data_IF_712507161039
#
_entry.id   IF_712507161039
#
_cell.length_a   1.000
_cell.length_b   1.000
_cell.length_c   1.000
_cell.angle_alpha   90.00
_cell.angle_beta   90.00
_cell.angle_gamma   90.00
#
_symmetry.space_group_name_H-M   'P 1'
#
loop_
_entity.id
_entity.type
_entity.pdbx_description
1 polymer ?
#
# COMPACT_ATOMS: atom_id res chain seq x y z
N UNK A 1 -3.86 12.63 22.12
CA UNK A 1 -2.44 12.13 21.20
C UNK A 1 -1.79 13.01 19.93
N UNK A 2 -0.57 13.42 19.82
CA UNK A 2 -0.10 14.77 19.38
C UNK A 2 -0.15 13.75 18.21
N UNK A 3 -0.85 14.48 16.87
CA UNK A 3 -0.44 13.82 15.89
C UNK A 3 0.76 14.35 15.16
N UNK A 4 1.69 13.56 15.05
CA UNK A 4 2.77 13.92 14.55
C UNK A 4 3.14 13.88 12.91
N UNK A 5 2.46 15.18 12.45
CA UNK A 5 2.41 15.14 10.75
C UNK A 5 4.12 15.37 10.40
N UNK A 6 3.68 15.12 9.28
CA UNK A 6 5.06 15.57 8.49
C UNK A 6 5.57 17.17 7.98
N UNK A 7 6.72 17.45 8.15
CA UNK A 7 6.90 18.94 7.87
C UNK A 7 7.61 18.88 6.42
N UNK A 8 6.73 20.18 5.62
CA UNK A 8 6.79 20.08 4.10
C UNK A 8 7.39 21.53 3.83
N UNK A 9 8.13 21.73 2.82
CA UNK A 9 8.57 23.03 2.59
C UNK A 9 7.66 24.03 1.83
N UNK A 10 7.67 25.48 2.41
CA UNK A 10 6.79 26.29 1.53
C UNK A 10 6.81 25.92 -0.10
N UNK A 11 8.05 26.08 -0.27
CA UNK A 11 8.08 25.73 -2.01
C UNK A 11 7.29 24.45 -2.46
N UNK A 12 7.30 23.33 -1.56
CA UNK A 12 6.84 22.05 -2.44
C UNK A 12 5.33 22.49 -2.03
N UNK A 13 4.94 23.48 -1.07
CA UNK A 13 3.75 23.65 -1.07
C UNK A 13 2.74 24.16 -2.08
N UNK A 14 3.30 25.02 -2.46
CA UNK A 14 3.00 26.03 -3.82
C UNK A 14 3.84 25.09 -4.90
N UNK A 15 4.68 24.36 -5.16
CA UNK A 15 4.38 23.29 -6.47
C UNK A 15 2.92 22.35 -6.58
N UNK A 16 3.19 21.86 -5.51
CA UNK A 16 2.47 20.36 -5.62
C UNK A 16 1.06 20.96 -5.58
N UNK A 17 0.49 22.14 -4.69
CA UNK A 17 -0.83 22.31 -4.44
C UNK A 17 -1.65 21.70 -3.34
N UNK A 18 -1.62 20.51 -2.65
CA UNK A 18 -1.81 19.39 -1.98
C UNK A 18 -2.96 20.50 -1.56
N UNK A 19 -4.24 19.51 -1.27
CA UNK A 19 -5.32 19.90 -0.36
C UNK A 19 -5.13 20.33 1.18
N UNK A 20 -5.88 21.56 1.46
CA UNK A 20 -5.80 21.97 3.08
C UNK A 20 -6.29 20.80 3.66
N UNK A 21 -7.28 19.83 3.20
CA UNK A 21 -7.63 18.53 4.18
C UNK A 21 -6.14 17.50 4.69
N UNK A 22 -5.21 17.55 3.60
CA UNK A 22 -4.24 16.83 3.94
C UNK A 22 -3.54 17.16 5.16
N UNK A 23 -3.30 18.51 5.92
CA UNK A 23 -2.63 19.21 6.48
C UNK A 23 -3.33 19.32 8.24
N UNK A 24 -2.40 18.90 9.26
CA UNK A 24 -2.84 18.94 10.26
C UNK A 24 -2.59 20.61 10.62
N UNK A 25 -3.69 20.87 11.85
CA UNK A 25 -3.43 22.53 12.78
C UNK A 25 -2.10 22.55 12.68
N UNK A 26 -1.15 22.68 12.71
CA UNK A 26 0.39 22.79 12.99
C UNK A 26 1.05 23.06 11.40
N UNK A 27 0.38 22.91 10.08
CA UNK A 27 0.91 22.85 8.75
C UNK A 27 1.92 21.56 8.30
N UNK A 28 1.92 20.55 8.90
CA UNK A 28 2.28 19.53 8.64
C UNK A 28 1.67 18.94 7.79
N UNK A 29 1.78 17.45 6.80
CA UNK A 29 1.25 16.99 5.94
C UNK A 29 0.94 15.53 6.75
N UNK A 30 -0.01 14.59 6.21
CA UNK A 30 -0.87 13.34 7.02
C UNK A 30 -0.28 12.83 6.14
N UNK A 31 0.40 12.28 6.14
CA UNK A 31 1.17 11.04 4.78
C UNK A 31 1.12 9.72 5.84
N UNK A 32 0.84 9.49 7.03
CA UNK A 32 1.18 8.25 7.34
C UNK A 32 -0.18 7.37 7.43
N UNK A 33 -0.93 8.05 6.43
CA UNK A 33 -2.48 7.36 5.97
C UNK A 33 -2.53 7.30 3.98
N UNK A 34 -2.47 6.04 4.05
CA UNK A 34 -2.19 5.01 2.93
C UNK A 34 -3.19 5.89 1.65
N UNK A 35 -4.12 6.60 2.12
CA UNK A 35 -4.92 7.17 0.98
C UNK A 35 -4.32 8.52 0.75
N UNK A 36 -3.72 9.13 1.61
CA UNK A 36 -3.24 10.38 1.38
C UNK A 36 -2.17 10.29 0.74
N UNK A 37 -1.06 9.43 1.29
CA UNK A 37 0.55 9.11 0.77
C UNK A 37 0.16 8.57 -1.03
N UNK A 38 -1.12 7.93 -1.63
CA UNK A 38 -1.55 7.76 -3.19
C UNK A 38 -2.34 8.97 -3.74
N UNK A 39 -2.78 9.71 -2.35
CA UNK A 39 -3.24 11.22 -2.86
C UNK A 39 -1.90 12.35 -3.78
N UNK A 40 -0.78 12.13 -2.58
CA UNK A 40 0.35 13.27 -2.43
C UNK A 40 0.90 12.39 -3.44
N UNK A 41 1.49 11.28 -4.16
CA UNK A 41 2.18 10.36 -4.39
C UNK A 41 1.47 10.71 -6.32
N UNK A 42 0.42 10.86 -6.33
CA UNK A 42 -0.31 10.90 -7.42
C UNK A 42 0.26 12.42 -8.34
N UNK A 43 -0.43 13.67 -7.21
CA UNK A 43 -0.10 14.66 -7.34
C UNK A 43 1.49 15.14 -7.65
N UNK A 44 2.26 14.64 -7.10
CA UNK A 44 3.71 14.79 -7.16
C UNK A 44 4.14 14.15 -8.56
N UNK A 45 3.81 12.81 -9.22
CA UNK A 45 3.88 12.35 -10.19
C UNK A 45 3.28 12.92 -11.40
N UNK A 46 2.25 14.24 -11.33
CA UNK A 46 1.46 14.76 -12.58
C UNK A 46 2.42 15.53 -12.46
N UNK A 47 3.09 16.53 -11.51
CA UNK A 47 4.03 17.63 -11.73
C UNK A 47 5.12 17.16 -12.57
N UNK A 48 5.96 16.02 -12.00
CA UNK A 48 6.98 15.40 -12.28
C UNK A 48 7.23 14.89 -14.27
N UNK A 49 5.36 14.43 -14.66
CA UNK A 49 5.97 14.08 -15.76
C UNK A 49 5.30 15.33 -16.61
N UNK A 50 4.75 16.22 -16.08
CA UNK A 50 5.04 17.44 -16.82
C UNK A 50 6.07 18.05 -17.02
N UNK A 51 7.23 18.07 -16.32
CA UNK A 51 8.47 17.86 -16.21
C UNK A 51 9.25 17.41 -16.94
N UNK A 52 8.85 16.06 -17.54
CA UNK A 52 9.30 15.07 -17.95
C UNK A 52 10.35 14.56 -17.66
N UNK A 53 10.55 14.44 -15.81
CA UNK A 53 11.30 13.79 -14.62
C UNK A 53 10.71 12.34 -14.62
N UNK A 54 10.78 11.46 -15.19
CA UNK A 54 10.01 9.93 -15.26
C UNK A 54 11.07 9.30 -14.59
N UNK A 55 12.02 9.30 -14.24
CA UNK A 55 13.21 9.08 -13.60
C UNK A 55 13.26 8.97 -12.24
N UNK A 56 12.73 10.67 -11.58
CA UNK A 56 12.15 10.96 -10.38
C UNK A 56 10.43 10.72 -9.78
N UNK A 57 9.85 9.56 -10.69
CA UNK A 57 8.72 9.58 -9.63
C UNK A 57 8.79 8.60 -8.62
N UNK A 58 7.73 8.97 -7.67
CA UNK A 58 7.59 8.26 -6.50
C UNK A 58 6.30 7.42 -6.60
N UNK A 59 6.57 6.42 -5.40
CA UNK A 59 5.35 5.63 -5.25
C UNK A 59 4.61 6.06 -3.74
N UNK A 60 3.49 5.87 -3.76
CA UNK A 60 2.78 5.56 -2.36
C UNK A 60 3.18 5.10 -1.16
N UNK A 61 4.08 4.34 -0.92
CA UNK A 61 5.05 3.71 -0.35
C UNK A 61 5.77 3.78 0.37
N UNK A 62 6.57 5.26 -0.67
CA UNK A 62 7.69 5.63 -0.05
C UNK A 62 7.32 6.99 0.49
N UNK A 63 6.20 7.41 -0.26
CA UNK A 63 5.75 8.36 0.69
C UNK A 63 5.33 8.37 2.37
N UNK A 64 4.25 7.16 2.38
CA UNK A 64 3.76 6.62 3.40
C UNK A 64 4.96 6.43 4.41
N UNK A 65 6.28 5.35 3.91
CA UNK A 65 7.40 5.03 4.65
C UNK A 65 7.97 6.38 5.45
N UNK A 66 8.21 7.29 4.24
CA UNK A 66 8.82 8.85 4.91
C UNK A 66 8.21 8.78 5.77
N UNK A 67 6.61 9.19 6.46
CA UNK A 67 5.87 9.62 6.83
C UNK A 67 6.12 9.10 8.52
N UNK A 68 6.37 7.59 8.35
CA UNK A 68 6.01 6.81 9.24
C UNK A 68 7.32 7.37 9.89
N UNK A 69 8.80 6.79 9.35
CA UNK A 69 9.78 7.28 9.91
C UNK A 69 9.78 8.44 10.69
N UNK A 70 8.94 9.87 9.96
CA UNK A 70 8.80 10.96 10.84
C UNK A 70 8.33 10.90 12.18
N UNK A 71 7.03 10.44 11.93
CA UNK A 71 6.30 9.54 13.48
C UNK A 71 6.76 9.54 14.02
N UNK A 72 7.84 8.54 14.18
CA UNK A 72 8.64 7.31 14.63
C UNK A 72 9.81 8.30 15.17
N UNK A 73 10.23 9.17 14.94
CA UNK A 73 11.59 10.06 15.17
C UNK A 73 11.24 10.73 16.59
N UNK A 74 9.59 11.18 16.23
CA UNK A 74 8.79 12.48 16.81
C UNK A 74 8.46 11.30 18.88
N UNK A 75 8.58 10.21 18.33
CA UNK A 75 7.94 9.18 19.21
C UNK A 75 9.55 8.97 19.82
N UNK A 76 10.47 8.87 19.68
CA UNK A 76 11.44 8.26 20.34
C UNK A 76 11.76 9.67 20.92
N UNK A 77 12.08 10.48 20.37
CA UNK A 77 12.33 12.00 21.06
C UNK A 77 11.23 12.04 22.16
N UNK A 78 9.94 12.34 21.98
CA UNK A 78 9.29 12.01 23.22
C UNK A 78 9.31 11.42 23.98
N UNK A 79 9.16 9.58 24.06
CA UNK A 79 9.85 8.53 24.69
C UNK A 79 11.11 9.04 25.78
N UNK A 80 11.97 9.64 24.99
CA UNK A 80 13.48 10.12 25.80
C UNK A 80 13.13 11.32 26.68
N UNK A 81 12.60 11.87 25.96
CA UNK A 81 12.67 13.60 26.68
C UNK A 81 11.40 13.53 28.33
N UNK A 82 10.40 12.56 27.95
CA UNK A 82 9.58 12.24 29.06
C UNK A 82 9.44 11.51 30.03
N UNK A 83 10.23 10.10 29.54
CA UNK A 83 10.56 9.19 30.74
C UNK A 83 11.76 8.79 30.94
N UNK A 84 12.78 8.91 29.98
CA UNK A 84 13.99 8.77 30.58
C UNK A 84 15.17 10.15 30.81
N UNK A 85 14.46 11.31 30.25
CA UNK A 85 15.23 12.55 30.85
C UNK A 85 14.15 13.97 30.85
N UNK A 86 13.63 14.16 31.62
CA UNK A 86 12.57 15.15 31.96
C UNK A 86 13.45 16.67 31.63
N UNK A 87 12.82 17.34 30.76
CA UNK A 87 13.55 18.62 30.31
C UNK A 87 14.82 19.06 29.38
N UNK A 88 15.14 18.06 28.99
CA UNK A 88 16.50 17.51 28.16
C UNK A 88 16.52 18.66 26.68
N UNK A 89 15.03 18.62 25.89
CA UNK A 89 14.98 19.84 24.89
C UNK A 89 15.47 21.23 25.39
N UNK A 90 14.75 21.27 26.50
CA UNK A 90 14.61 22.88 27.25
C UNK A 90 16.15 23.26 27.73
N UNK A 91 16.90 22.47 28.30
CA UNK A 91 18.50 22.06 28.48
C UNK A 91 19.22 22.48 26.95
N UNK A 92 18.84 21.74 26.08
CA UNK A 92 19.64 21.80 24.82
C UNK A 92 19.57 23.25 24.32
N UNK A 93 18.48 23.85 24.81
CA UNK A 93 17.54 25.20 23.94
C UNK A 93 18.98 26.42 24.61
N UNK A 94 18.68 25.88 25.99
CA UNK A 94 19.72 26.89 27.48
C UNK A 94 21.43 26.58 26.80
N UNK A 95 21.36 25.26 26.35
CA UNK A 95 23.32 24.83 26.02
C UNK A 95 23.66 25.83 24.56
N UNK A 96 22.82 25.48 23.85
CA UNK A 96 22.92 26.00 22.15
C UNK A 96 23.02 28.18 22.86
N UNK A 97 22.17 28.24 23.29
CA UNK A 97 21.92 29.78 23.82
C UNK A 97 23.72 30.34 24.26
N UNK A 98 23.72 29.39 24.93
CA UNK A 98 25.38 29.67 25.53
C UNK A 98 26.17 29.29 24.43
N UNK A 99 26.37 28.19 23.81
CA UNK A 99 27.48 28.02 23.00
C UNK A 99 27.24 28.99 21.26
N UNK A 100 26.51 29.01 20.50
CA UNK A 100 26.27 29.63 19.44
C UNK A 100 25.79 31.33 19.73
N UNK A 101 25.53 32.01 20.67
CA UNK A 101 24.70 33.41 21.11
C UNK A 101 23.33 33.17 20.55
N UNK A 102 22.75 33.36 21.14
CA UNK A 102 20.59 33.75 21.12
C UNK A 102 20.23 34.21 19.45
N UNK A 103 21.38 35.25 19.29
CA UNK A 103 20.86 35.86 17.95
C UNK A 103 21.20 34.81 17.06
N UNK A 104 22.40 33.80 17.16
CA UNK A 104 22.50 33.03 15.94
C UNK A 104 21.46 31.83 16.17
N UNK A 105 20.97 31.05 16.93
CA UNK A 105 19.87 30.21 17.09
C UNK A 105 18.74 30.83 16.50
N UNK A 106 18.22 31.95 17.29
CA UNK A 106 16.96 32.51 16.92
C UNK A 106 16.95 32.78 15.33
N UNK A 107 17.80 32.85 14.27
CA UNK A 107 18.00 33.26 13.07
C UNK A 107 18.03 31.81 12.80
N UNK A 108 18.54 30.65 13.09
CA UNK A 108 18.11 28.93 12.66
C UNK A 108 16.67 28.78 12.54
N UNK A 109 16.34 29.01 14.23
CA UNK A 109 14.88 28.38 14.52
C UNK A 109 13.66 29.44 13.39
N UNK A 110 14.14 31.13 13.36
CA UNK A 110 13.08 31.57 12.36
C UNK A 110 13.04 31.03 11.09
N UNK A 111 14.13 31.00 10.74
CA UNK A 111 14.51 30.50 8.69
C UNK A 111 13.41 29.37 8.97
N UNK A 112 13.92 28.33 9.62
CA UNK A 112 12.84 27.35 9.87
C UNK A 112 11.70 26.86 9.43
N UNK A 113 10.86 28.10 10.65
CA UNK A 113 9.38 28.65 10.67
C UNK A 113 9.38 29.12 9.19
N UNK A 114 9.81 29.80 8.31
CA UNK A 114 9.92 31.05 7.35
C UNK A 114 9.86 29.71 6.03
N UNK A 115 10.61 28.57 5.62
CA UNK A 115 10.59 27.25 5.07
C UNK A 115 9.80 26.43 4.90
N UNK A 116 9.35 26.16 6.65
CA UNK A 116 8.38 25.04 6.94
C UNK A 116 7.47 25.55 7.87
N UNK A 117 6.53 26.83 7.03
CA UNK A 117 5.38 27.24 7.89
C UNK A 117 4.60 26.55 8.37
N UNK A 118 3.86 26.56 9.91
CA UNK A 118 3.14 26.52 10.20
C UNK A 118 1.66 26.82 9.51
N UNK A 119 0.52 26.06 9.17
CA UNK A 119 -0.63 26.92 8.65
C UNK A 119 -1.37 27.85 9.32
N UNK A 120 -0.56 28.60 10.12
CA UNK A 120 -1.70 29.68 10.83
C UNK A 120 -0.56 30.87 10.11
N UNK A 121 1.30 30.74 10.16
CA UNK A 121 2.21 31.17 9.44
C UNK A 121 1.74 31.26 7.93
N UNK A 122 1.62 29.96 7.11
CA UNK A 122 1.19 30.01 5.82
C UNK A 122 0.12 30.26 5.40
N UNK A 123 -0.28 30.53 6.20
CA UNK A 123 -1.94 31.64 5.53
C UNK A 123 -1.79 33.42 5.72
N UNK A 124 -0.57 33.56 6.55
CA UNK A 124 -0.55 34.81 6.54
C UNK A 124 -1.27 35.55 7.93
N UNK A 125 -2.17 34.72 8.58
CA UNK A 125 -2.71 34.97 9.70
C UNK A 125 -1.94 35.36 11.15
N UNK A 126 -0.58 34.91 11.01
CA UNK A 126 0.17 35.60 12.40
C UNK A 126 1.18 35.53 11.81
N UNK A 127 2.57 36.15 12.09
CA UNK A 127 4.04 36.43 11.72
C UNK A 127 5.05 35.14 12.30
N UNK A 128 5.98 34.87 11.10
CA UNK A 128 6.64 34.03 11.60
C UNK A 128 7.76 34.42 12.94
N UNK A 129 7.90 35.83 13.24
CA UNK A 129 8.70 36.15 14.53
C UNK A 129 7.48 35.67 15.74
N UNK A 130 6.51 36.08 15.61
CA UNK A 130 5.37 35.97 16.35
C UNK A 130 5.00 34.83 16.86
N UNK A 131 4.69 33.38 15.75
CA UNK A 131 4.90 32.23 16.45
C UNK A 131 5.79 31.75 17.18
N UNK A 132 7.45 31.50 16.55
CA UNK A 132 8.37 31.00 17.06
C UNK A 132 8.53 31.81 18.84
N UNK A 133 7.94 33.26 19.02
CA UNK A 133 8.26 33.52 20.33
C UNK A 133 6.83 32.97 21.43
N UNK A 134 5.81 32.10 19.98
CA UNK A 134 4.28 31.60 21.23
C UNK A 134 4.63 29.99 21.77
N UNK A 135 3.82 29.61 22.03
CA UNK A 135 3.88 28.49 23.04
C UNK A 135 2.08 27.50 22.17
N UNK A 136 2.70 26.41 21.88
CA UNK A 136 1.54 25.35 21.61
C UNK A 136 1.58 24.67 22.31
N UNK A 137 0.17 24.03 23.14
CA UNK A 137 -0.10 23.44 24.19
C UNK A 137 0.73 23.50 25.34
N UNK A 138 1.72 23.03 26.04
CA UNK A 138 2.60 22.94 27.19
C UNK A 138 4.05 23.87 26.86
N UNK A 139 4.37 23.63 25.77
CA UNK A 139 5.56 23.37 25.01
C UNK A 139 5.83 24.96 24.70
N UNK A 140 7.26 25.19 24.37
CA UNK A 140 7.56 26.98 23.55
C UNK A 140 7.26 26.07 22.25
N UNK A 141 7.17 27.08 21.01
CA UNK A 141 7.47 27.12 19.93
C UNK A 141 8.98 26.71 19.69
N UNK A 142 9.89 27.13 20.11
CA UNK A 142 11.36 27.24 20.21
C UNK A 142 11.81 25.57 20.49
N UNK A 143 11.26 24.90 21.23
CA UNK A 143 11.21 23.44 21.74
C UNK A 143 10.67 22.58 20.61
N UNK A 144 9.29 22.95 20.07
CA UNK A 144 9.23 21.82 19.25
C UNK A 144 9.84 22.04 17.85
N UNK A 145 10.20 23.60 17.35
CA UNK A 145 11.05 23.66 15.98
C UNK A 145 12.68 22.87 16.38
N UNK A 146 13.25 22.72 17.27
CA UNK A 146 13.96 22.17 17.73
C UNK A 146 14.12 20.81 17.38
N UNK A 147 13.31 20.24 17.81
CA UNK A 147 13.03 19.05 17.37
C UNK A 147 12.37 18.88 15.91
N UNK A 148 12.24 19.51 15.71
CA UNK A 148 11.53 19.52 14.07
C UNK A 148 13.18 19.50 13.33
N UNK A 149 14.02 20.30 13.90
CA UNK A 149 15.36 20.49 13.43
C UNK A 149 16.20 19.30 13.10
N UNK A 150 16.06 18.87 14.43
CA UNK A 150 16.82 17.34 14.36
C UNK A 150 16.30 16.50 13.20
N UNK A 151 14.73 16.25 13.57
CA UNK A 151 14.32 15.57 12.33
C UNK A 151 14.55 15.92 10.82
N UNK A 152 14.66 17.06 10.66
CA UNK A 152 14.92 17.66 9.26
C UNK A 152 16.25 17.42 8.95
N UNK A 153 17.20 17.31 9.87
CA UNK A 153 18.73 16.80 10.12
C UNK A 153 18.72 15.17 9.58
N UNK A 154 18.13 14.67 9.72
CA UNK A 154 18.17 12.85 9.90
C UNK A 154 17.39 13.01 8.39
N UNK A 155 16.46 13.14 8.13
CA UNK A 155 15.57 13.52 6.78
C UNK A 155 16.68 13.77 5.60
N UNK A 156 17.26 14.94 5.65
CA UNK A 156 18.39 15.12 4.63
C UNK A 156 19.73 14.10 4.17
N UNK A 157 19.92 13.47 5.74
CA UNK A 157 20.81 12.78 5.86
C UNK A 157 20.46 11.26 5.08
N UNK A 158 19.34 11.20 5.16
CA UNK A 158 18.78 9.51 5.05
C UNK A 158 18.82 9.43 3.41
N UNK A 159 20.15 8.62 2.81
CA UNK A 159 19.71 8.22 0.93
C UNK A 159 18.76 7.46 0.03
N UNK A 160 17.84 6.86 1.11
CA UNK A 160 16.89 5.98 0.85
C UNK A 160 15.99 7.11 0.72
N UNK A 161 15.79 8.98 1.29
CA UNK A 161 15.18 9.50 1.21
C UNK A 161 15.12 10.46 -0.31
N UNK A 162 16.37 9.95 -0.78
CA UNK A 162 16.37 10.90 -1.77
C UNK A 162 15.64 11.45 -2.91
N UNK A 163 14.62 10.96 -3.22
CA UNK A 163 13.69 11.39 -4.34
C UNK A 163 12.72 12.03 -3.85
N UNK A 164 12.33 12.32 -2.83
CA UNK A 164 11.60 13.40 -2.27
C UNK A 164 12.51 14.11 -1.37
N UNK A 165 13.74 14.71 -1.34
CA UNK A 165 14.44 15.62 -0.94
C UNK A 165 13.65 17.10 -0.94
N UNK A 166 12.88 16.81 -1.96
CA UNK A 166 12.49 18.67 -2.42
C UNK A 166 11.24 18.99 -1.23
N UNK A 167 10.92 17.99 -0.34
CA UNK A 167 9.77 17.94 0.39
C UNK A 167 10.73 18.33 1.87
N UNK A 168 11.72 17.85 2.34
CA UNK A 168 12.14 18.56 3.14
C UNK A 168 13.61 18.99 3.40
N UNK A 169 13.74 19.89 2.13
CA UNK A 169 14.98 20.30 1.79
C UNK A 169 15.71 21.80 2.89
N UNK A 170 16.54 21.29 3.41
CA UNK A 170 17.68 21.67 4.50
C UNK A 170 18.70 22.76 3.62
N UNK A 171 18.61 23.08 2.49
CA UNK A 171 19.41 23.76 1.87
C UNK A 171 19.44 25.36 2.04
N UNK A 172 18.54 25.88 1.69
CA UNK A 172 18.32 27.26 2.82
C UNK A 172 19.01 27.66 3.94
N UNK A 173 18.67 26.66 4.64
CA UNK A 173 18.56 26.59 6.50
C UNK A 173 20.66 26.54 6.31
N UNK A 174 21.02 25.95 5.42
CA UNK A 174 22.82 25.87 5.54
C UNK A 174 22.94 27.08 4.74
N UNK A 175 22.89 27.58 3.86
CA UNK A 175 23.39 28.89 3.08
C UNK A 175 23.10 30.05 3.96
N UNK A 176 21.95 30.28 4.39
CA UNK A 176 21.49 31.65 5.54
C UNK A 176 21.53 31.70 6.49
N UNK A 177 22.00 30.72 7.07
CA UNK A 177 22.45 30.13 8.90
C UNK A 177 23.22 29.47 9.34
N UNK A 178 23.56 29.54 10.15
CA UNK A 178 24.84 28.39 10.99
C UNK A 178 24.12 27.15 10.93
N UNK A 179 22.78 26.61 10.52
CA UNK A 179 22.39 25.36 10.95
C UNK A 179 23.37 24.22 11.27
N UNK A 180 23.99 23.92 10.29
CA UNK A 180 25.31 23.04 10.67
C UNK A 180 25.96 23.14 11.76
N UNK A 181 26.77 24.18 12.68
CA UNK A 181 26.74 24.36 14.21
C UNK A 181 25.93 24.37 14.79
N UNK A 182 24.90 24.22 14.63
CA UNK A 182 23.33 24.11 16.17
C UNK A 182 23.56 22.30 16.15
N UNK A 183 23.23 22.08 14.65
CA UNK A 183 23.34 20.15 14.76
C UNK A 183 24.36 19.71 15.57
N UNK A 184 25.81 20.18 14.55
CA UNK A 184 26.26 19.36 15.57
C UNK A 184 26.85 19.87 16.89
N UNK A 185 26.48 21.50 17.61
CA UNK A 185 26.25 21.19 18.94
C UNK A 185 25.26 20.71 19.63
N UNK A 186 24.10 20.29 18.78
CA UNK A 186 22.90 19.52 19.34
C UNK A 186 23.47 18.25 19.71
N UNK A 187 24.34 17.80 18.75
CA UNK A 187 24.61 16.18 18.80
C UNK A 187 25.91 16.04 20.08
N UNK A 188 26.78 17.20 19.93
CA UNK A 188 27.97 17.33 21.28
C UNK A 188 26.94 16.83 22.57
N UNK A 189 25.56 17.93 22.54
CA UNK A 189 24.96 18.25 23.74
C UNK A 189 24.28 16.86 24.43
N UNK A 190 23.66 16.16 23.41
CA UNK A 190 23.42 14.92 23.33
C UNK A 190 23.79 13.70 23.73
N UNK A 191 25.15 13.34 23.32
CA UNK A 191 26.39 12.48 24.14
C UNK A 191 26.73 12.98 25.25
N UNK A 192 26.73 13.73 26.16
CA UNK A 192 27.23 14.14 27.42
C UNK A 192 25.36 13.79 28.34
N UNK A 193 24.61 14.09 27.73
CA UNK A 193 23.29 13.56 28.03
C UNK A 193 23.34 11.91 28.79
N UNK A 194 22.29 11.72 29.15
CA UNK A 194 21.82 9.91 29.49
C UNK A 194 21.40 9.15 28.53
N UNK A 195 22.20 8.44 28.48
CA UNK A 195 21.98 7.20 27.05
C UNK A 195 20.65 7.03 27.45
N UNK A 196 20.16 6.69 25.74
CA UNK A 196 18.36 5.98 25.74
C UNK A 196 18.52 4.63 26.20
N UNK A 197 17.38 4.50 26.61
CA UNK A 197 16.32 2.84 26.65
C UNK A 197 16.98 1.74 25.21
N UNK A 198 16.80 2.61 24.23
CA UNK A 198 17.16 2.15 22.93
C UNK A 198 18.85 1.33 22.95
N UNK A 199 19.74 0.77 23.38
CA UNK A 199 20.23 -0.15 23.35
C UNK A 199 21.28 0.54 24.21
N UNK A 200 21.32 1.55 24.97
CA UNK A 200 22.05 1.92 25.91
C UNK A 200 22.61 3.53 24.72
N UNK A 201 22.30 3.68 23.69
CA UNK A 201 22.97 4.40 22.73
C UNK A 201 22.37 5.57 23.30
N UNK A 202 23.02 7.10 22.87
CA UNK A 202 22.80 8.46 22.82
C UNK A 202 21.44 9.00 21.68
N UNK A 203 21.17 9.48 21.73
CA UNK A 203 19.48 10.11 20.76
C UNK A 203 20.00 10.05 19.54
N UNK A 204 21.36 10.86 19.50
CA UNK A 204 21.75 11.05 17.80
C UNK A 204 21.85 10.23 17.17
N UNK A 205 22.81 8.68 17.87
CA UNK A 205 23.05 7.75 17.28
C UNK A 205 21.88 6.64 17.50
N UNK A 206 20.87 6.85 18.08
CA UNK A 206 19.40 6.12 18.11
C UNK A 206 18.77 6.48 16.61
N UNK A 207 18.52 7.83 16.36
CA UNK A 207 18.14 8.09 15.12
C UNK A 207 18.99 7.79 13.87
N UNK A 208 20.05 7.84 13.98
CA UNK A 208 21.25 7.53 12.90
C UNK A 208 21.00 5.78 12.59
N UNK A 209 20.74 4.89 13.52
CA UNK A 209 20.68 3.83 12.76
C UNK A 209 20.19 2.91 12.11
N UNK A 210 18.94 3.23 11.88
CA UNK A 210 17.95 2.85 10.86
C UNK A 210 18.94 3.16 9.57
N UNK A 211 18.96 4.47 9.15
CA UNK A 211 19.83 5.06 8.26
C UNK A 211 20.97 4.39 8.13
N UNK A 212 22.05 4.11 8.59
CA UNK A 212 22.79 3.04 8.82
C UNK A 212 23.29 2.31 8.37
N UNK A 213 21.90 1.07 9.50
CA UNK A 213 21.60 -0.09 9.04
C UNK A 213 21.49 -0.78 7.77
N UNK A 214 20.39 0.24 6.39
CA UNK A 214 19.68 0.21 5.26
C UNK A 214 20.22 1.65 4.94
N UNK A 215 21.01 1.73 4.30
CA UNK A 215 20.95 3.33 3.87
C UNK A 215 20.16 3.66 2.60
N UNK A 216 20.01 2.55 1.55
CA UNK A 216 19.18 2.55 0.38
C UNK A 216 18.16 2.31 0.44
N UNK A 217 17.10 1.61 1.60
CA UNK A 217 15.89 1.23 1.39
C UNK A 217 15.05 1.74 3.01
N UNK A 218 13.76 2.11 2.21
CA UNK A 218 13.11 2.97 3.15
C UNK A 218 12.14 1.55 3.90
N UNK A 219 12.00 0.33 3.56
CA UNK A 219 11.21 -0.88 3.83
C UNK A 219 12.15 -1.55 4.77
N UNK A 220 13.21 -1.48 4.23
CA UNK A 220 14.49 -1.98 5.62
C UNK A 220 14.37 -1.71 6.76
N UNK A 221 14.62 0.22 6.59
CA UNK A 221 14.67 1.17 7.72
C UNK A 221 13.46 1.02 9.01
N UNK A 222 12.79 0.23 8.47
CA UNK A 222 11.27 0.72 9.01
C UNK A 222 11.03 -1.01 9.93
N UNK A 223 11.46 -2.00 9.14
CA UNK A 223 11.86 -3.63 9.53
C UNK A 223 12.81 -3.72 10.64
N UNK A 224 13.75 -2.57 10.48
CA UNK A 224 14.95 -2.44 11.52
C UNK A 224 14.29 -2.02 12.54
N UNK A 225 13.93 -0.75 12.51
CA UNK A 225 12.86 -0.35 13.61
C UNK A 225 12.04 -0.88 14.33
N UNK A 226 11.08 -1.93 13.82
CA UNK A 226 9.89 -2.81 14.28
C UNK A 226 10.89 -4.08 14.84
N UNK A 227 12.01 -4.67 14.58
CA UNK A 227 12.52 -5.40 15.13
C UNK A 227 13.74 -5.37 16.25
N UNK A 228 14.07 -3.90 16.45
CA UNK A 228 15.26 -3.70 17.40
C UNK A 228 13.79 -3.03 18.67
N UNK A 229 12.98 -2.13 18.24
CA UNK A 229 12.49 -1.27 18.94
C UNK A 229 10.96 -1.68 19.21
N UNK A 230 10.50 -2.34 18.64
CA UNK A 230 8.87 -2.90 18.44
C UNK A 230 8.35 -3.04 20.13
N UNK A 231 9.26 -3.30 21.49
CA UNK A 231 8.84 -3.36 22.52
C UNK A 231 8.10 -2.38 22.66
N UNK A 232 8.99 -1.03 22.49
CA UNK A 232 9.05 0.31 23.14
C UNK A 232 7.96 0.85 22.46
N UNK A 233 7.75 0.71 20.90
CA UNK A 233 6.82 1.53 20.01
C UNK A 233 5.55 1.46 20.69
N UNK A 234 4.71 2.30 20.45
CA UNK A 234 3.22 2.01 20.75
C UNK A 234 2.37 0.90 19.87
N UNK A 235 1.43 0.12 20.07
CA UNK A 235 0.30 -0.55 19.19
C UNK A 235 0.33 0.21 17.82
N UNK A 236 -0.37 1.19 17.96
CA UNK A 236 -0.83 2.13 16.43
C UNK A 236 0.35 2.22 15.84
N UNK A 237 1.31 2.67 16.24
CA UNK A 237 2.82 2.51 15.87
C UNK A 237 3.14 1.84 14.84
N UNK A 238 2.93 0.76 15.61
CA UNK A 238 3.94 -0.98 14.91
C UNK A 238 2.49 -1.47 13.98
N UNK A 239 1.23 -1.15 14.12
CA UNK A 239 0.36 -0.97 13.15
C UNK A 239 0.82 -0.23 11.73
N UNK A 240 0.74 1.02 11.83
CA UNK A 240 0.85 1.83 11.20
C UNK A 240 2.50 1.51 10.15
N UNK A 241 3.55 1.00 10.90
CA UNK A 241 4.64 0.47 10.00
C UNK A 241 4.40 -0.73 9.42
N UNK A 242 3.38 -1.96 9.60
CA UNK A 242 3.21 -2.98 9.14
C UNK A 242 2.67 -2.18 7.82
N UNK A 243 1.58 -1.90 8.13
CA UNK A 243 1.26 -1.13 6.63
C UNK A 243 1.84 -0.88 6.00
N UNK A 244 2.97 0.50 6.36
CA UNK A 244 3.53 1.19 5.34
C UNK A 244 4.52 0.29 4.62
N UNK A 245 5.04 -1.19 5.20
CA UNK A 245 5.72 -1.87 4.82
C UNK A 245 5.00 -3.15 3.86
N UNK A 246 3.73 -3.00 4.25
CA UNK A 246 3.23 -3.62 2.67
C UNK A 246 2.54 -3.01 1.77
N UNK A 247 2.48 -1.71 1.88
CA UNK A 247 2.31 -0.93 0.80
C UNK A 247 3.36 -0.69 0.11
N UNK A 248 4.66 -0.95 0.52
CA UNK A 248 6.17 -0.25 -0.21
C UNK A 248 6.29 -1.86 -1.25
N UNK A 249 5.67 -2.82 -0.24
CA UNK A 249 5.14 -4.08 -1.48
C UNK A 249 4.54 -4.13 -2.22
N UNK A 250 3.49 -3.71 -2.38
CA UNK A 250 1.89 -3.27 -2.90
C UNK A 250 2.84 -2.49 -4.19
N UNK A 251 3.54 -1.54 -4.12
CA UNK A 251 4.06 -0.88 -5.11
C UNK A 251 5.03 -1.68 -6.05
N UNK A 252 6.12 -2.36 -5.23
CA UNK A 252 6.33 -3.15 -6.04
C UNK A 252 6.05 -4.03 -7.25
N UNK A 253 4.88 -4.52 -6.71
CA UNK A 253 4.01 -5.17 -7.67
C UNK A 253 3.75 -4.88 -8.97
N UNK A 254 3.75 -3.42 -8.97
CA UNK A 254 3.25 -2.64 -9.98
C UNK A 254 4.11 -2.56 -10.95
N UNK A 255 5.45 -2.70 -11.07
CA UNK A 255 6.66 -2.70 -11.79
C UNK A 255 7.07 -4.39 -11.85
N UNK A 256 6.45 -5.06 -11.12
CA UNK A 256 7.18 -6.48 -12.14
C UNK A 256 6.22 -6.89 -13.10
N UNK A 257 6.57 -6.83 -14.26
CA UNK A 257 5.66 -7.13 -15.52
C UNK A 257 5.45 -8.63 -14.73
N UNK A 258 3.55 -8.69 -14.63
CA UNK A 258 3.30 -9.84 -14.62
C UNK A 258 3.16 -10.95 -16.15
N UNK A 259 4.26 -11.11 -16.39
CA UNK A 259 4.78 -12.12 -17.39
C UNK A 259 4.73 -14.07 -16.93
N UNK A 260 3.47 -13.73 -17.07
CA UNK A 260 2.91 -15.12 -16.90
C UNK A 260 3.42 -15.45 -18.85
N UNK A 261 4.74 -16.91 -18.42
CA UNK A 261 5.17 -17.26 -19.65
C UNK A 261 4.03 -17.51 -20.93
N UNK A 262 4.50 -17.54 -22.26
CA UNK A 262 4.15 -17.59 -23.54
C UNK A 262 2.76 -17.18 -24.24
N UNK A 263 1.87 -16.81 -22.84
CA UNK A 263 0.28 -16.61 -23.54
C UNK A 263 0.18 -15.34 -22.26
N UNK A 264 -0.21 -14.47 -23.06
CA UNK A 264 -0.84 -12.81 -22.79
C UNK A 264 -1.96 -13.34 -21.87
N UNK A 265 -2.33 -12.27 -20.79
CA UNK A 265 -3.87 -12.08 -20.37
C UNK A 265 -4.52 -11.65 -21.51
N UNK A 266 -5.77 -12.69 -21.30
CA UNK A 266 -6.74 -12.45 -22.83
C UNK A 266 -7.13 -10.51 -22.37
N UNK A 267 -7.75 -9.82 -23.29
CA UNK A 267 -7.47 -8.64 -22.96
C UNK A 267 -9.17 -8.44 -22.29
N UNK A 268 -8.91 -7.73 -21.13
CA UNK A 268 -10.30 -7.28 -20.31
C UNK A 268 -11.31 -6.40 -20.94
N UNK A 269 -12.42 -6.94 -21.53
CA UNK A 269 -13.42 -6.45 -22.27
C UNK A 269 -13.84 -4.99 -21.48
N UNK A 270 -13.43 -3.72 -22.83
CA UNK A 270 -13.43 -2.22 -21.91
C UNK A 270 -15.58 -2.22 -22.50
N UNK A 271 -15.76 -1.50 -21.14
CA UNK A 271 -17.16 -1.29 -21.26
C UNK A 271 -17.14 0.17 -20.68
N UNK A 272 -16.21 0.94 -20.88
CA UNK A 272 -15.94 2.22 -20.78
C UNK A 272 -17.37 3.20 -21.57
N UNK A 273 -17.35 2.41 -22.76
CA UNK A 273 -18.36 3.29 -23.57
C UNK A 273 -20.23 3.35 -23.21
N UNK A 274 -20.16 1.97 -22.66
CA UNK A 274 -21.61 1.58 -22.06
C UNK A 274 -21.89 2.36 -20.70
N UNK A 275 -20.96 2.79 -19.59
CA UNK A 275 -20.81 2.76 -18.68
C UNK A 275 -20.79 4.57 -18.69
N UNK A 276 -20.36 5.36 -19.59
CA UNK A 276 -20.64 6.66 -19.69
C UNK A 276 -21.98 6.76 -20.03
N UNK A 277 -22.27 5.84 -21.33
CA UNK A 277 -23.55 6.39 -21.69
C UNK A 277 -25.00 5.52 -20.55
N UNK A 278 -24.40 5.19 -19.61
CA UNK A 278 -25.17 4.65 -17.94
C UNK A 278 -25.33 5.96 -17.63
N UNK A 279 -24.38 6.45 -17.49
CA UNK A 279 -23.82 7.56 -16.02
C UNK A 279 -25.16 9.12 -16.82
N UNK A 280 -24.94 8.95 -18.36
CA UNK A 280 -25.54 10.41 -19.05
C UNK A 280 -27.52 10.41 -18.69
N UNK A 281 -27.75 9.08 -18.20
CA UNK A 281 -29.20 9.23 -18.52
C UNK A 281 -29.81 9.58 -16.80
N UNK A 282 -30.13 10.50 -16.80
CA UNK A 282 -30.90 11.22 -15.58
C UNK A 282 -32.20 10.74 -14.67
N UNK A 283 -32.94 9.17 -16.17
CA UNK A 283 -33.98 9.13 -15.40
C UNK A 283 -34.29 7.95 -16.11
N UNK A 284 -35.17 6.86 -15.03
CA UNK A 284 -35.78 5.11 -15.31
C UNK A 284 -36.00 4.71 -16.58
N UNK A 285 -36.55 6.28 -17.37
CA UNK A 285 -37.43 5.12 -18.31
C UNK A 285 -36.34 5.68 -20.12
N UNK A 286 -35.44 6.45 -19.65
CA UNK A 286 -34.42 6.05 -20.71
C UNK A 286 -33.54 4.92 -20.96
N UNK A 287 -33.06 4.09 -19.87
CA UNK A 287 -32.37 3.22 -19.68
C UNK A 287 -33.14 1.61 -20.47
N UNK A 288 -34.44 2.07 -20.82
CA UNK A 288 -35.03 0.67 -21.21
C UNK A 288 -34.94 0.66 -22.77
N UNK A 289 -34.02 1.87 -23.61
CA UNK A 289 -33.97 2.02 -24.79
C UNK A 289 -32.26 1.63 -25.02
N UNK A 290 -31.21 1.37 -24.33
CA UNK A 290 -29.82 1.07 -24.60
C UNK A 290 -29.88 -0.30 -25.42
N UNK A 291 -29.46 -0.50 -26.43
CA UNK A 291 -28.76 -1.98 -27.07
C UNK A 291 -27.54 -2.21 -26.32
N UNK A 292 -27.40 -2.81 -25.23
CA UNK A 292 -26.73 -3.85 -24.37
C UNK A 292 -26.36 -4.24 -25.27
N UNK A 293 -24.75 -4.56 -25.70
CA UNK A 293 -24.48 -5.38 -26.69
C UNK A 293 -24.74 -7.21 -26.72
N UNK A 294 -25.20 -7.35 -25.02
CA UNK A 294 -25.96 -8.64 -25.05
C UNK A 294 -27.20 -8.79 -24.38
N UNK A 295 -28.42 -9.00 -24.92
CA UNK A 295 -29.54 -9.47 -24.62
C UNK A 295 -29.73 -9.96 -23.66
N UNK A 296 -30.62 -9.76 -22.96
CA UNK A 296 -30.40 -10.62 -21.71
C UNK A 296 -32.00 -11.62 -22.27
N UNK A 297 -31.34 -13.39 -22.00
CA UNK A 297 -32.14 -13.72 -22.84
C UNK A 297 -32.58 -15.20 -21.44
N UNK A 298 -33.33 -14.64 -20.66
CA UNK A 298 -33.91 -15.11 -19.37
C UNK A 298 -34.87 -16.22 -19.81
N UNK A 299 -34.96 -17.34 -19.90
CA UNK A 299 -35.87 -18.08 -20.10
C UNK A 299 -36.99 -18.06 -19.37
N UNK A 300 -38.09 -17.72 -19.14
CA UNK A 300 -39.61 -18.66 -18.35
C UNK A 300 -39.12 -19.55 -17.59
N UNK A 301 -39.65 -19.58 -15.99
CA UNK A 301 -38.82 -20.27 -15.36
C UNK A 301 -40.84 -21.76 -15.12
N UNK A 302 -40.61 -22.43 -16.71
CA UNK A 302 -41.55 -23.09 -16.78
C UNK A 302 -41.72 -24.66 -17.10
N UNK A 303 -40.21 -25.11 -16.75
CA UNK A 303 -40.45 -26.81 -16.50
C UNK A 303 -39.74 -27.31 -15.24
N UNK A 304 -38.36 -27.27 -15.71
CA UNK A 304 -37.06 -27.78 -15.16
C UNK A 304 -36.51 -27.35 -13.80
N UNK A 305 -36.49 -25.93 -14.02
CA UNK A 305 -35.96 -25.46 -12.75
C UNK A 305 -36.57 -25.76 -11.37
N UNK A 306 -37.37 -25.56 -11.05
CA UNK A 306 -38.31 -26.05 -9.74
C UNK A 306 -38.22 -27.65 -9.31
N UNK A 307 -37.62 -28.52 -10.52
CA UNK A 307 -37.90 -30.06 -10.17
C UNK A 307 -36.07 -30.39 -10.37
N UNK A 308 -35.15 -29.45 -10.28
CA UNK A 308 -33.82 -30.02 -10.26
C UNK A 308 -33.43 -30.55 -9.07
N UNK A 309 -32.23 -31.92 -8.80
CA UNK A 309 -31.83 -32.54 -8.30
C UNK A 309 -30.27 -32.25 -8.94
N UNK A 310 -29.46 -31.17 -8.30
CA UNK A 310 -28.65 -31.38 -9.17
C UNK A 310 -27.24 -31.93 -8.17
N UNK A 311 -26.57 -32.67 -8.89
CA UNK A 311 -25.52 -33.26 -8.23
C UNK A 311 -24.03 -32.20 -8.72
N UNK A 312 -23.13 -31.48 -7.99
CA UNK A 312 -22.24 -30.85 -8.98
C UNK A 312 -20.75 -31.94 -8.58
N UNK A 313 -19.97 -32.26 -9.14
CA UNK A 313 -18.96 -32.72 -9.65
C UNK A 313 -17.61 -32.28 -9.96
N UNK A 314 -16.75 -32.23 -9.17
CA UNK A 314 -15.09 -31.71 -9.98
C UNK A 314 -14.71 -32.41 -10.58
N UNK A 315 -14.26 -32.44 -12.09
CA UNK A 315 -14.28 -33.44 -13.04
C UNK A 315 -13.08 -34.24 -12.86
N UNK A 316 -11.88 -33.64 -13.01
CA UNK A 316 -10.42 -34.06 -12.56
C UNK A 316 -10.75 -34.89 -11.54
N UNK A 317 -11.30 -34.48 -9.81
CA UNK A 317 -11.61 -35.18 -8.85
C UNK A 317 -12.28 -36.46 -9.12
N UNK A 318 -13.34 -35.90 -9.51
CA UNK A 318 -14.49 -37.13 -10.01
C UNK A 318 -14.10 -38.26 -11.30
N UNK A 319 -13.72 -38.16 -12.42
CA UNK A 319 -13.12 -39.21 -13.25
C UNK A 319 -11.87 -40.24 -12.34
N UNK A 320 -11.08 -39.54 -11.15
CA UNK A 320 -10.12 -40.16 -10.37
C UNK A 320 -10.72 -41.27 -10.05
N UNK A 321 -11.92 -40.52 -9.19
CA UNK A 321 -12.58 -41.52 -7.99
C UNK A 321 -13.68 -42.42 -9.15
N UNK A 322 -13.88 -42.21 -9.84
CA UNK A 322 -14.30 -42.94 -10.88
C UNK A 322 -13.34 -44.27 -11.93
N UNK A 323 -12.28 -43.77 -11.41
CA UNK A 323 -10.80 -44.92 -11.97
C UNK A 323 -10.66 -45.68 -11.11
N UNK A 324 -10.67 -45.36 -10.08
CA UNK A 324 -10.69 -46.21 -8.84
C UNK A 324 -12.21 -46.98 -8.35
N UNK A 325 -12.78 -46.53 -8.85
CA UNK A 325 -14.19 -47.15 -8.84
C UNK A 325 -14.51 -48.40 -9.48
N UNK A 326 -13.85 -48.41 -10.71
CA UNK A 326 -14.22 -49.13 -11.72
C UNK A 326 -13.14 -50.27 -12.46
N UNK A 327 -11.86 -49.78 -12.07
CA UNK A 327 -10.67 -50.42 -11.74
C UNK A 327 -9.87 -50.11 -13.44
N UNK A 328 -10.27 -48.87 -14.19
CA UNK A 328 -9.84 -48.70 -15.47
C UNK A 328 -9.59 -46.89 -15.33
N UNK A 329 -8.75 -46.63 -15.80
CA UNK A 329 -7.95 -44.82 -16.26
C UNK A 329 -8.95 -44.25 -17.09
N UNK A 330 -9.64 -43.36 -16.14
CA UNK A 330 -10.54 -42.45 -17.11
C UNK A 330 -10.23 -40.74 -16.81
N UNK A 331 -9.94 -40.45 -18.31
CA UNK A 331 -9.35 -39.06 -18.08
C UNK A 331 -9.98 -38.39 -19.23
N UNK A 332 -11.06 -38.62 -19.86
CA UNK A 332 -11.63 -38.20 -20.82
C UNK A 332 -13.08 -37.85 -20.53
N UNK A 333 -14.38 -36.70 -20.81
CA UNK A 333 -15.77 -37.04 -20.35
C UNK A 333 -16.42 -38.48 -21.53
N UNK A 334 -15.41 -38.32 -22.42
CA UNK A 334 -16.34 -39.74 -23.06
C UNK A 334 -16.10 -40.74 -22.36
N UNK A 335 -15.39 -40.96 -21.44
CA UNK A 335 -15.01 -42.30 -21.32
C UNK A 335 -15.45 -42.58 -19.92
N UNK A 336 -16.34 -41.79 -18.98
CA UNK A 336 -17.19 -41.48 -17.68
C UNK A 336 -17.85 -42.85 -18.17
N UNK A 337 -18.34 -43.90 -17.21
CA UNK A 337 -19.06 -45.28 -17.36
C UNK A 337 -20.34 -44.79 -17.34
N UNK A 338 -20.91 -45.50 -18.23
CA UNK A 338 -22.91 -45.68 -18.54
C UNK A 338 -23.28 -46.08 -17.28
N UNK A 339 -22.79 -47.14 -16.33
CA UNK A 339 -23.32 -47.78 -15.28
C UNK A 339 -23.32 -46.82 -14.28
N UNK A 340 -22.37 -45.34 -14.23
CA UNK A 340 -22.50 -44.47 -13.84
C UNK A 340 -23.63 -43.66 -13.40
N UNK A 341 -23.82 -43.32 -14.82
CA UNK A 341 -25.23 -42.43 -15.17
C UNK A 341 -26.00 -42.93 -15.03
N UNK A 342 -26.37 -44.14 -14.98
CA UNK A 342 -27.20 -45.10 -14.31
C UNK A 342 -27.28 -45.00 -13.12
N UNK A 343 -26.09 -45.09 -12.48
CA UNK A 343 -26.33 -45.26 -10.88
C UNK A 343 -26.89 -43.46 -10.30
N UNK A 344 -26.32 -42.30 -10.94
CA UNK A 344 -27.20 -41.00 -10.82
C UNK A 344 -28.41 -40.81 -10.77
N UNK A 345 -28.98 -41.68 -12.05
CA UNK A 345 -30.28 -41.38 -12.22
C UNK A 345 -31.30 -42.13 -11.25
N UNK A 346 -30.88 -43.60 -10.75
CA UNK A 346 -31.46 -44.28 -9.85
C UNK A 346 -31.46 -43.70 -8.34
N UNK A 347 -30.31 -42.87 -8.63
CA UNK A 347 -30.40 -41.52 -7.10
C UNK A 347 -31.63 -40.68 -7.40
N UNK A 348 -32.18 -40.29 -8.26
CA UNK A 348 -32.86 -39.19 -8.54
C UNK A 348 -32.25 -38.05 -8.72
N UNK A 349 -30.84 -37.83 -9.30
CA UNK A 349 -30.44 -36.73 -9.98
C UNK A 349 -30.56 -36.16 -11.37
N UNK A 350 -31.23 -35.28 -11.38
CA UNK A 350 -31.64 -34.57 -12.87
C UNK A 350 -31.06 -33.84 -13.59
N UNK A 351 -29.73 -32.98 -13.17
CA UNK A 351 -28.40 -32.62 -13.69
C UNK A 351 -27.30 -32.67 -12.87
N UNK A 352 -26.29 -32.75 -13.55
CA UNK A 352 -24.97 -32.94 -13.54
C UNK A 352 -24.19 -31.41 -13.71
N UNK A 353 -23.96 -31.17 -12.52
CA UNK A 353 -23.32 -29.84 -12.61
C UNK A 353 -21.51 -29.65 -12.79
N UNK A 354 -20.84 -29.46 -13.97
CA UNK A 354 -19.32 -30.02 -14.02
C UNK A 354 -18.33 -28.65 -13.70
N UNK A 355 -17.99 -28.65 -12.74
CA UNK A 355 -16.66 -27.91 -12.39
C UNK A 355 -15.43 -28.14 -12.97
N UNK A 356 -14.62 -26.89 -13.56
CA UNK A 356 -13.66 -27.55 -13.93
C UNK A 356 -13.27 -27.64 -15.87
N UNK A 357 -14.35 -27.58 -16.02
CA UNK A 357 -14.43 -28.37 -18.23
C UNK A 357 -13.78 -27.40 -18.61
N UNK A 358 -13.37 -25.60 -18.75
CA UNK A 358 -12.87 -24.92 -19.71
C UNK A 358 -11.43 -25.06 -19.48
N UNK A 359 -10.69 -24.85 -20.52
CA UNK A 359 -9.23 -24.60 -20.18
C UNK A 359 -8.83 -23.85 -19.44
N UNK A 360 -8.15 -24.00 -18.63
CA UNK A 360 -7.97 -23.43 -17.80
C UNK A 360 -5.93 -22.61 -17.68
N UNK A 361 -6.08 -21.83 -16.50
CA UNK A 361 -4.21 -20.97 -17.06
C UNK A 361 -3.61 -21.71 -16.32
N UNK A 362 -2.42 -21.71 -17.24
CA UNK A 362 -0.99 -22.45 -16.69
C UNK A 362 -0.48 -21.55 -15.67
N UNK A 363 -0.78 -20.60 -15.59
CA UNK A 363 -0.51 -19.21 -14.75
C UNK A 363 -0.63 -19.72 -13.16
N UNK A 364 -2.33 -20.10 -13.29
CA UNK A 364 -2.43 -20.53 -12.09
C UNK A 364 -2.06 -21.82 -11.47
N UNK A 365 -1.99 -22.84 -12.50
CA UNK A 365 -0.89 -23.84 -11.74
C UNK A 365 0.05 -23.38 -11.13
N UNK A 366 1.01 -22.39 -12.00
CA UNK A 366 2.53 -22.17 -11.84
C UNK A 366 2.52 -21.47 -10.94
N UNK A 367 1.61 -20.49 -10.03
CA UNK A 367 1.46 -19.55 -9.00
C UNK A 367 1.39 -20.96 -7.81
N UNK A 368 0.53 -21.54 -7.80
CA UNK A 368 0.31 -22.52 -6.86
C UNK A 368 1.34 -23.51 -6.45
N UNK A 369 2.38 -23.75 -7.43
CA UNK A 369 3.44 -24.49 -7.47
C UNK A 369 4.66 -23.94 -6.87
N UNK A 370 5.03 -22.77 -7.02
CA UNK A 370 5.44 -21.43 -6.42
C UNK A 370 5.45 -21.02 -5.10
N UNK A 371 3.69 -21.07 -4.78
CA UNK A 371 3.38 -21.22 -3.15
C UNK A 371 3.38 -22.51 -1.96
N UNK A 372 4.35 -23.70 -2.49
CA UNK A 372 4.35 -24.64 -1.79
C UNK A 372 3.82 -25.90 -2.29
N UNK A 373 2.64 -26.00 -3.27
CA UNK A 373 1.80 -26.97 -3.75
C UNK A 373 2.57 -27.47 -5.21
N UNK A 374 3.45 -28.52 -5.28
CA UNK A 374 4.06 -29.15 -6.60
C UNK A 374 3.24 -29.67 -7.50
N UNK A 375 1.93 -30.55 -6.61
CA UNK A 375 1.17 -31.80 -7.10
C UNK A 375 -0.07 -30.52 -7.75
N UNK A 376 -0.41 -29.16 -7.23
CA UNK A 376 -1.35 -28.50 -7.59
C UNK A 376 -1.79 -28.28 -9.01
N UNK A 377 -3.00 -28.41 -9.20
CA UNK A 377 -3.69 -28.29 -10.27
C UNK A 377 -3.92 -26.56 -10.32
N UNK A 378 -4.34 -26.30 -11.88
CA UNK A 378 -4.35 -24.88 -11.86
C UNK A 378 -6.22 -24.44 -11.23
N UNK A 379 -6.39 -23.85 -10.71
CA UNK A 379 -7.71 -23.44 -10.13
C UNK A 379 -9.02 -23.49 -11.24
N UNK A 380 -9.87 -24.50 -11.09
CA UNK A 380 -11.10 -24.19 -12.26
C UNK A 380 -12.00 -23.25 -12.52
N UNK A 381 -11.29 -21.98 -11.41
CA UNK A 381 -11.47 -20.61 -12.13
C UNK A 381 -10.47 -19.58 -12.18
N UNK A 382 -9.45 -20.35 -12.56
CA UNK A 382 -8.93 -19.57 -13.53
C UNK A 382 -8.61 -19.94 -15.00
N UNK A 383 -9.30 -18.94 -15.54
CA UNK A 383 -9.84 -19.26 -17.02
C UNK A 383 -8.87 -19.10 -18.11
N UNK A 384 -8.22 -19.55 -19.05
CA UNK A 384 -7.44 -19.26 -19.86
C UNK A 384 -8.49 -18.91 -21.17
N UNK A 385 -10.05 -19.82 -21.73
CA UNK A 385 -10.29 -19.60 -23.00
C UNK A 385 -11.81 -20.02 -22.42
N UNK A 386 -12.82 -19.87 -22.78
CA UNK A 386 -14.25 -20.48 -22.67
C UNK A 386 -14.12 -21.43 -23.60
N UNK A 387 -13.03 -22.27 -23.52
CA UNK A 387 -13.57 -23.64 -24.29
C UNK A 387 -12.85 -24.91 -23.61
N UNK A 388 -13.98 -26.07 -23.81
CA UNK A 388 -14.06 -27.15 -22.87
C UNK A 388 -12.46 -27.79 -23.62
N UNK A 389 -11.77 -28.02 -21.83
CA UNK A 389 -10.33 -28.06 -22.13
C UNK A 389 -10.01 -29.51 -22.83
N UNK A 390 -8.78 -29.28 -23.69
CA UNK A 390 -8.50 -30.23 -24.82
C UNK A 390 -8.25 -31.76 -24.17
N UNK A 391 -7.53 -31.53 -22.83
CA UNK A 391 -7.47 -32.45 -22.38
C UNK A 391 -8.04 -33.51 -21.40
N UNK A 392 -9.61 -32.78 -21.24
CA UNK A 392 -10.96 -33.56 -21.05
C UNK A 392 -11.69 -34.49 -22.46
N UNK A 393 -10.92 -34.10 -23.33
CA UNK A 393 -11.28 -34.90 -24.80
C UNK A 393 -11.98 -33.38 -25.55
N UNK A 394 -11.83 -32.51 -25.21
CA UNK A 394 -12.24 -31.28 -25.71
C UNK A 394 -14.07 -31.32 -25.88
N UNK A 395 -14.59 -30.68 -26.76
CA UNK A 395 -16.18 -30.07 -27.33
C UNK A 395 -16.79 -31.60 -27.36
N UNK A 396 -16.73 -32.44 -28.19
CA UNK A 396 -16.79 -33.82 -29.12
C UNK A 396 -17.13 -34.58 -27.31
N UNK A 397 -16.19 -34.77 -26.61
CA UNK A 397 -16.35 -35.94 -25.43
C UNK A 397 -17.06 -35.41 -24.63
N UNK A 398 -17.14 -33.85 -24.39
CA UNK A 398 -18.89 -33.40 -23.48
C UNK A 398 -19.89 -33.15 -24.30
N UNK A 399 -19.96 -33.01 -25.37
CA UNK A 399 -21.09 -33.71 -26.31
C UNK A 399 -21.83 -35.02 -26.13
N UNK A 400 -20.76 -36.03 -26.23
CA UNK A 400 -21.15 -37.26 -25.89
C UNK A 400 -21.62 -37.44 -24.42
N UNK A 401 -20.87 -37.22 -23.04
CA UNK A 401 -21.57 -37.34 -21.93
C UNK A 401 -22.97 -36.64 -22.13
N UNK A 402 -22.72 -35.42 -22.72
CA UNK A 402 -24.20 -34.87 -22.83
C UNK A 402 -25.35 -35.50 -23.63
N UNK A 403 -25.00 -35.94 -24.05
CA UNK A 403 -25.93 -37.28 -25.37
C UNK A 403 -26.61 -38.42 -24.01
N UNK A 404 -25.70 -39.11 -23.22
CA UNK A 404 -25.29 -40.58 -22.96
C UNK A 404 -26.54 -39.86 -21.13
N UNK A 405 -26.20 -38.84 -20.17
CA UNK A 405 -26.74 -38.42 -19.47
C UNK A 405 -27.89 -37.94 -19.62
N UNK A 406 -28.70 -37.00 -21.22
CA UNK A 406 -29.76 -36.62 -21.39
C UNK A 406 -30.88 -38.05 -21.78
N UNK A 407 -30.64 -38.92 -22.61
CA UNK A 407 -31.63 -40.32 -22.22
C UNK A 407 -31.35 -40.79 -20.96
N UNK A 408 -30.95 -40.46 -19.77
CA UNK A 408 -30.93 -40.65 -18.62
C UNK A 408 -32.16 -39.88 -17.46
N UNK A 409 -32.45 -38.83 -18.27
CA UNK A 409 -32.83 -37.78 -17.90
C UNK A 409 -32.25 -36.93 -17.05
N UNK A 410 -31.37 -37.03 -17.27
CA UNK A 410 -30.25 -35.85 -16.82
C UNK A 410 -29.25 -34.76 -17.40
N UNK A 411 -29.58 -33.37 -16.83
CA UNK A 411 -29.41 -32.36 -17.73
C UNK A 411 -27.91 -31.58 -17.43
#
# INVERSE_FOLDING_TARGET
MINHDFHISKSTRIKYKFDDSFYSLNGNLIIANSQAARYISDKINEVRKNEGAYDQLTTAGEINALGILHEIYHYLINHYAQNENPGVIKRNIDFLKSALNEENLNRVLLKFVEEFPPLDVYKEKIKAEEYLNGKTGNKSNKELILEELIILHFENTNPAATRLSELFSDKLLKENTPYNEVIKKTEEFFDKENPTGFGGLHLFSVLRKPITSNPYNLEEQLLFIKNEWGLILDDILISRLLKGTDLIREDYKLFVKHGGGEKTTPPVPDYKHEADELKSLSKEEEASQISLAETEQFTDDTHWMPEVVMIAKNIYVWMHQLSEKYGYDIQRLNEIPDAELDTLAEWNFTSLWLIGIWERSSASKKIKQLTGNPEAAASAYSLYDYVIANELGGEDAFNDLKHRAGIRGIK
#
